data_IF_420359229352
#
_entry.id   IF_420359229352
#
_cell.length_a   1.000
_cell.length_b   1.000
_cell.length_c   1.000
_cell.angle_alpha   90.00
_cell.angle_beta   90.00
_cell.angle_gamma   90.00
#
_symmetry.space_group_name_H-M   'P 1'
#
loop_
_entity.id
_entity.type
_entity.pdbx_description
1 polymer ?
#
# COMPACT_ATOMS: atom_id res chain seq x y z
N UNK A 1 -17.06 -31.42 -17.40
CA UNK A 1 -17.38 -31.52 -16.50
C UNK A 1 -18.31 -30.44 -15.75
N UNK A 2 -19.14 -30.81 -15.29
CA UNK A 2 -20.42 -29.72 -14.66
C UNK A 2 -20.36 -29.88 -12.32
N UNK A 3 -20.13 -28.82 -12.44
CA UNK A 3 -19.87 -28.70 -10.30
C UNK A 3 -20.74 -29.14 -9.68
N UNK A 4 -22.48 -28.71 -10.45
CA UNK A 4 -23.45 -29.57 -9.94
C UNK A 4 -23.34 -30.89 -10.03
N UNK A 5 -22.84 -31.78 -10.97
CA UNK A 5 -22.52 -33.19 -11.00
C UNK A 5 -21.43 -33.52 -9.81
N UNK A 6 -20.63 -33.26 -9.67
CA UNK A 6 -19.74 -33.18 -8.67
C UNK A 6 -19.83 -33.24 -7.52
N UNK A 7 -21.17 -31.90 -7.19
CA UNK A 7 -21.91 -31.96 -6.07
C UNK A 7 -22.91 -32.98 -5.62
N UNK A 8 -23.72 -33.19 -7.03
CA UNK A 8 -24.49 -34.83 -6.65
C UNK A 8 -23.25 -35.96 -6.06
N UNK A 9 -22.03 -36.30 -6.76
CA UNK A 9 -21.02 -37.22 -6.46
C UNK A 9 -20.89 -37.35 -5.37
N UNK A 10 -20.49 -36.25 -5.19
CA UNK A 10 -19.95 -36.17 -2.72
C UNK A 10 -21.33 -36.58 -2.22
N UNK A 11 -22.50 -35.61 -2.72
CA UNK A 11 -23.14 -36.00 -2.00
C UNK A 11 -23.37 -38.05 -1.77
N UNK A 12 -23.80 -38.60 -2.84
CA UNK A 12 -23.60 -40.02 -2.83
C UNK A 12 -22.75 -40.52 -2.13
N UNK A 13 -21.79 -40.32 -2.94
CA UNK A 13 -20.24 -40.93 -2.18
C UNK A 13 -19.86 -40.68 -0.96
N UNK A 14 -20.49 -39.47 0.26
CA UNK A 14 -20.67 -39.24 1.52
C UNK A 14 -21.75 -40.33 2.33
N UNK A 15 -22.95 -40.25 1.71
CA UNK A 15 -23.88 -40.96 2.17
C UNK A 15 -24.29 -42.33 2.02
N UNK A 16 -23.69 -42.91 0.55
CA UNK A 16 -23.91 -44.08 0.46
C UNK A 16 -24.91 -44.75 -0.02
N UNK A 17 -25.87 -43.98 -0.11
CA UNK A 17 -27.03 -43.67 -0.66
C UNK A 17 -27.65 -42.77 -1.41
N UNK A 18 -28.58 -43.07 -2.37
CA UNK A 18 -28.86 -42.25 -3.45
C UNK A 18 -29.84 -41.73 -2.90
N UNK A 19 -30.85 -42.00 -1.92
CA UNK A 19 -32.29 -41.63 -1.43
C UNK A 19 -32.16 -40.65 -0.27
N UNK A 20 -31.19 -40.92 0.37
CA UNK A 20 -30.48 -40.12 1.74
C UNK A 20 -29.91 -38.57 0.77
N UNK A 21 -29.18 -39.38 -0.20
CA UNK A 21 -27.55 -38.19 -1.03
C UNK A 21 -29.16 -37.20 -1.67
N UNK A 22 -30.19 -37.82 -1.79
CA UNK A 22 -31.46 -37.07 -2.79
C UNK A 22 -31.85 -35.99 -1.82
N UNK A 23 -32.23 -36.43 -0.57
CA UNK A 23 -32.56 -35.54 0.32
C UNK A 23 -31.85 -34.26 0.74
N UNK A 24 -30.61 -34.88 1.10
CA UNK A 24 -29.59 -33.93 1.55
C UNK A 24 -29.62 -32.64 0.82
N UNK A 25 -29.83 -33.20 -1.24
CA UNK A 25 -29.91 -32.08 -2.17
C UNK A 25 -31.02 -30.97 -2.73
N UNK A 26 -31.98 -31.38 -1.35
CA UNK A 26 -33.13 -31.24 -1.87
C UNK A 26 -34.07 -31.53 -2.91
N UNK A 27 -33.47 -33.23 -3.48
CA UNK A 27 -34.28 -33.45 -4.92
C UNK A 27 -35.21 -34.71 -4.84
N UNK A 28 -35.45 -34.73 -6.02
CA UNK A 28 -35.73 -36.23 -6.35
C UNK A 28 -34.74 -37.62 -6.42
N UNK A 29 -34.50 -38.42 -6.20
CA UNK A 29 -33.57 -39.56 -6.88
C UNK A 29 -33.41 -40.24 -8.13
N UNK A 30 -34.48 -40.17 -9.04
CA UNK A 30 -34.26 -40.00 -10.11
C UNK A 30 -33.44 -38.97 -11.51
N UNK A 31 -33.60 -37.73 -10.78
CA UNK A 31 -32.53 -36.70 -11.12
C UNK A 31 -31.19 -36.92 -10.89
N UNK A 32 -30.70 -37.08 -9.84
CA UNK A 32 -30.00 -37.40 -8.75
C UNK A 32 -28.99 -38.38 -10.06
N UNK A 33 -30.02 -39.42 -9.98
CA UNK A 33 -29.27 -40.84 -10.73
C UNK A 33 -28.90 -40.47 -11.75
N UNK A 34 -29.33 -39.08 -12.67
CA UNK A 34 -29.35 -39.04 -13.96
C UNK A 34 -28.03 -38.75 -14.54
N UNK A 35 -27.80 -37.13 -12.94
CA UNK A 35 -26.45 -36.63 -12.76
C UNK A 35 -25.48 -37.72 -13.12
N UNK A 36 -25.25 -38.52 -11.86
CA UNK A 36 -24.09 -39.49 -11.22
C UNK A 36 -24.06 -40.20 -12.87
N UNK A 37 -24.63 -40.80 -13.30
CA UNK A 37 -24.74 -41.49 -14.97
C UNK A 37 -23.72 -40.97 -16.15
N UNK A 38 -24.56 -39.46 -16.16
CA UNK A 38 -24.04 -38.54 -16.52
C UNK A 38 -22.23 -38.29 -16.64
N UNK A 39 -21.83 -37.95 -15.09
CA UNK A 39 -20.73 -37.90 -14.88
C UNK A 39 -19.84 -39.00 -15.27
N UNK A 40 -20.38 -40.17 -14.80
CA UNK A 40 -19.59 -41.62 -15.25
C UNK A 40 -19.25 -41.73 -17.04
N UNK A 41 -20.04 -41.01 -17.86
CA UNK A 41 -19.96 -41.35 -19.18
C UNK A 41 -18.67 -40.14 -19.31
N UNK A 42 -19.10 -39.13 -18.67
CA UNK A 42 -17.92 -38.09 -18.75
C UNK A 42 -16.66 -38.03 -18.48
N UNK A 43 -16.73 -39.13 -17.69
CA UNK A 43 -14.81 -39.97 -16.80
C UNK A 43 -14.55 -40.81 -17.79
N UNK A 44 -15.57 -41.34 -18.35
CA UNK A 44 -15.33 -43.16 -19.19
C UNK A 44 -15.51 -43.69 -18.05
N UNK A 45 -15.59 -44.21 -17.10
CA UNK A 45 -15.77 -44.95 -15.77
C UNK A 45 -16.44 -44.75 -14.93
N UNK A 46 -17.29 -46.20 -14.02
CA UNK A 46 -18.01 -46.22 -13.18
C UNK A 46 -17.18 -45.37 -12.12
N UNK A 47 -17.93 -44.92 -11.01
CA UNK A 47 -18.04 -44.34 -10.18
C UNK A 47 -18.48 -44.77 -8.56
N UNK A 48 -19.31 -45.58 -8.99
CA UNK A 48 -20.40 -46.40 -8.04
C UNK A 48 -20.27 -48.03 -8.25
N UNK A 49 -20.50 -48.63 -7.34
CA UNK A 49 -21.15 -50.11 -7.36
C UNK A 49 -21.97 -50.21 -6.83
N UNK A 50 -23.36 -50.33 -7.70
CA UNK A 50 -24.11 -50.61 -7.17
C UNK A 50 -25.20 -52.24 -7.20
N UNK A 51 -25.05 -52.29 -5.70
CA UNK A 51 -25.75 -53.88 -5.44
C UNK A 51 -27.26 -53.75 -5.13
N UNK A 52 -28.11 -54.57 -4.78
CA UNK A 52 -29.92 -54.86 -4.55
C UNK A 52 -29.49 -54.33 -2.40
N UNK A 53 -28.74 -54.09 -1.91
CA UNK A 53 -28.06 -54.22 -0.86
C UNK A 53 -26.92 -52.93 -0.12
N UNK A 54 -26.16 -52.45 -1.17
CA UNK A 54 -25.37 -51.29 -0.64
C UNK A 54 -24.81 -50.55 -1.96
N UNK A 55 -24.69 -49.61 -1.98
CA UNK A 55 -23.87 -48.64 -2.56
C UNK A 55 -21.93 -48.46 -2.42
N UNK A 56 -21.73 -48.71 -2.68
CA UNK A 56 -20.06 -48.70 -2.73
C UNK A 56 -19.04 -47.29 -3.55
N UNK A 57 -17.99 -46.62 -3.65
CA UNK A 57 -17.12 -46.32 -4.42
C UNK A 57 -16.42 -46.99 -5.27
N UNK A 58 -16.04 -46.94 -6.35
CA UNK A 58 -15.43 -48.29 -7.00
C UNK A 58 -13.77 -47.35 -6.97
N UNK A 59 -13.09 -47.75 -7.13
CA UNK A 59 -11.15 -47.27 -7.25
C UNK A 59 -11.21 -45.67 -8.29
N UNK A 60 -11.68 -45.81 -9.23
CA UNK A 60 -11.88 -44.25 -9.57
C UNK A 60 -12.48 -43.39 -9.07
N UNK A 61 -13.87 -44.32 -8.69
CA UNK A 61 -15.05 -43.07 -7.75
C UNK A 61 -13.74 -42.75 -6.10
N UNK A 62 -13.16 -43.43 -5.68
CA UNK A 62 -12.52 -43.08 -4.57
C UNK A 62 -10.90 -41.80 -4.85
N UNK A 63 -10.30 -42.42 -6.60
CA UNK A 63 -9.53 -41.20 -6.83
C UNK A 63 -10.53 -40.06 -6.74
N UNK A 64 -11.78 -39.53 -7.47
CA UNK A 64 -12.46 -38.77 -8.00
C UNK A 64 -12.70 -38.14 -7.19
N UNK A 65 -13.39 -38.08 -5.47
CA UNK A 65 -13.91 -38.05 -4.43
C UNK A 65 -12.53 -36.80 -4.35
N UNK A 66 -11.69 -37.21 -3.74
CA UNK A 66 -10.41 -36.31 -3.17
C UNK A 66 -10.30 -34.68 -4.32
N UNK A 67 -10.54 -35.16 -5.59
CA UNK A 67 -10.40 -34.23 -6.40
C UNK A 67 -11.62 -33.13 -6.65
N UNK A 68 -12.86 -34.09 -6.56
CA UNK A 68 -13.71 -33.59 -6.69
C UNK A 68 -13.95 -32.28 -5.64
N UNK A 69 -13.63 -32.55 -4.04
CA UNK A 69 -13.84 -31.92 -3.27
C UNK A 69 -13.17 -30.73 -2.78
N UNK A 70 -12.00 -30.85 -4.32
CA UNK A 70 -11.05 -29.81 -4.33
C UNK A 70 -11.70 -28.75 -4.99
N UNK A 71 -12.00 -29.20 -5.94
CA UNK A 71 -12.52 -28.60 -7.33
C UNK A 71 -13.84 -27.39 -6.91
N UNK A 72 -14.77 -28.33 -5.70
CA UNK A 72 -16.05 -27.63 -5.35
C UNK A 72 -15.46 -26.76 -4.43
N UNK A 73 -14.60 -26.98 -3.49
CA UNK A 73 -14.24 -26.13 -2.42
C UNK A 73 -13.16 -24.99 -3.18
N UNK A 74 -12.74 -24.93 -3.99
CA UNK A 74 -12.08 -23.68 -4.87
C UNK A 74 -12.57 -22.70 -5.75
N UNK A 75 -14.05 -23.51 -6.24
CA UNK A 75 -15.12 -22.69 -6.87
C UNK A 75 -16.14 -22.32 -5.39
N UNK A 76 -16.07 -22.63 -4.89
CA UNK A 76 -16.81 -21.86 -3.46
C UNK A 76 -16.14 -20.38 -3.03
N UNK A 77 -14.58 -20.34 -2.74
CA UNK A 77 -13.56 -19.60 -2.41
C UNK A 77 -13.49 -18.72 -3.79
N UNK A 78 -13.65 -18.80 -5.16
CA UNK A 78 -13.80 -18.26 -6.40
C UNK A 78 -14.54 -17.05 -6.01
N UNK A 79 -15.54 -17.48 -5.58
CA UNK A 79 -17.09 -16.91 -5.59
C UNK A 79 -17.21 -15.70 -4.27
N UNK A 80 -16.49 -16.39 -3.47
CA UNK A 80 -16.25 -15.67 -2.21
C UNK A 80 -15.57 -14.33 -2.34
N UNK A 81 -14.19 -14.28 -2.39
CA UNK A 81 -12.94 -13.52 -3.66
C UNK A 81 -13.91 -12.64 -4.37
N UNK A 82 -14.32 -12.78 -5.13
CA UNK A 82 -14.96 -12.01 -6.21
C UNK A 82 -16.23 -11.11 -5.07
N UNK A 83 -17.02 -11.53 -4.16
CA UNK A 83 -17.61 -10.95 -3.36
C UNK A 83 -17.00 -9.79 -2.77
N UNK A 84 -16.04 -10.55 -1.23
CA UNK A 84 -14.90 -9.76 -1.16
C UNK A 84 -14.14 -8.42 -2.12
N UNK A 85 -13.96 -8.56 -3.08
CA UNK A 85 -13.38 -7.75 -3.96
C UNK A 85 -14.40 -6.36 -4.35
N UNK A 86 -15.74 -7.25 -5.03
CA UNK A 86 -16.94 -6.06 -4.98
C UNK A 86 -17.26 -5.57 -3.91
N UNK A 87 -16.93 -5.68 -2.70
CA UNK A 87 -16.95 -4.59 -1.07
C UNK A 87 -15.62 -4.31 -0.57
N UNK A 88 -15.06 -4.62 -1.69
CA UNK A 88 -13.13 -3.87 -0.94
C UNK A 88 -12.75 -4.79 0.40
N UNK A 89 -13.30 -5.66 0.94
CA UNK A 89 -12.63 -6.77 1.54
C UNK A 89 -11.15 -7.47 0.80
N UNK A 90 -11.37 -7.42 -0.56
CA UNK A 90 -9.90 -8.05 -1.03
C UNK A 90 -9.38 -7.47 -2.42
N UNK A 91 -8.19 -7.34 -2.88
CA UNK A 91 -7.70 -6.94 -3.91
C UNK A 91 -6.50 -6.28 -3.73
N UNK A 92 -6.18 -5.27 -4.66
CA UNK A 92 -4.64 -4.45 -4.40
C UNK A 92 -5.06 -2.92 -3.99
N UNK A 93 -4.53 -2.38 -3.21
CA UNK A 93 -4.24 -1.01 -2.71
C UNK A 93 -2.69 -0.38 -3.11
N UNK A 94 -2.70 0.26 -3.92
CA UNK A 94 -1.58 0.83 -4.77
C UNK A 94 -0.97 2.49 -3.52
N UNK A 95 0.04 2.40 -2.50
CA UNK A 95 0.38 3.35 -2.20
C UNK A 95 1.48 4.05 -2.49
N UNK A 96 1.65 5.53 -2.68
CA UNK A 96 2.74 5.84 -3.03
C UNK A 96 3.45 7.12 -1.68
N UNK A 97 4.61 7.02 -1.77
CA UNK A 97 5.23 8.00 -0.74
C UNK A 97 6.35 8.45 -0.72
N UNK A 98 6.86 9.83 -0.28
CA UNK A 98 7.93 10.57 0.00
C UNK A 98 8.63 9.66 0.68
N UNK A 99 10.16 9.88 0.39
CA UNK A 99 11.31 9.08 1.43
C UNK A 99 11.04 9.38 3.03
N UNK A 100 10.45 11.08 3.70
CA UNK A 100 10.55 10.95 5.10
C UNK A 100 8.71 10.63 5.27
N UNK A 101 8.28 10.33 4.96
CA UNK A 101 6.69 9.50 5.45
C UNK A 101 7.05 8.09 6.23
N UNK A 102 7.92 7.14 5.77
CA UNK A 102 8.15 5.83 6.46
C UNK A 102 8.89 6.25 7.67
N UNK A 103 9.53 7.22 8.47
CA UNK A 103 9.89 8.03 9.12
C UNK A 103 8.91 8.07 10.45
N UNK A 104 7.71 8.35 10.39
CA UNK A 104 6.54 8.39 11.02
C UNK A 104 6.06 7.53 11.89
N UNK A 105 6.05 7.09 12.74
CA UNK A 105 5.66 6.08 13.36
C UNK A 105 3.89 5.76 13.13
N UNK A 106 3.01 7.17 13.24
CA UNK A 106 1.74 6.64 12.77
C UNK A 106 1.77 6.19 10.98
N UNK A 107 2.72 6.13 10.44
CA UNK A 107 2.23 5.27 9.21
C UNK A 107 2.57 4.07 9.21
N UNK A 108 3.42 3.84 9.71
CA UNK A 108 3.59 2.17 9.84
C UNK A 108 2.59 1.70 10.99
N UNK A 109 1.95 2.09 11.88
CA UNK A 109 0.81 1.46 12.72
C UNK A 109 -0.12 1.50 11.82
N UNK A 110 -0.45 2.48 11.31
CA UNK A 110 -1.68 2.71 10.27
C UNK A 110 -1.93 1.44 9.12
N UNK A 111 -0.60 1.25 8.41
CA UNK A 111 -0.50 0.36 7.57
C UNK A 111 -0.75 -1.50 8.36
N UNK A 112 0.07 -1.17 9.34
CA UNK A 112 -0.12 -2.73 10.11
C UNK A 112 -1.64 -2.96 10.90
N UNK A 113 -2.71 -1.86 11.00
CA UNK A 113 -4.17 -1.79 11.33
C UNK A 113 -4.50 -2.12 10.36
N UNK A 114 -4.61 -1.54 9.04
CA UNK A 114 -5.09 -1.79 7.88
C UNK A 114 -4.89 -3.43 7.41
N UNK A 115 -3.68 -3.56 7.33
CA UNK A 115 -3.44 -5.28 7.48
C UNK A 115 -4.30 -6.35 7.98
N UNK A 116 -4.05 -6.07 9.31
CA UNK A 116 -5.14 -6.54 10.18
C UNK A 116 -6.58 -6.85 10.03
N UNK A 117 -7.12 -5.75 10.18
CA UNK A 117 -8.36 -5.52 9.39
C UNK A 117 -8.84 -6.25 8.15
N UNK A 118 -8.19 -6.05 7.14
CA UNK A 118 -8.14 -6.37 5.74
C UNK A 118 -6.99 -7.36 5.10
N UNK A 119 -7.22 -9.03 5.66
CA UNK A 119 -5.77 -9.22 5.12
C UNK A 119 -5.70 -9.74 3.87
N UNK A 120 -7.05 -9.96 3.38
CA UNK A 120 -6.87 -9.84 1.52
C UNK A 120 -6.84 -8.97 0.48
N UNK A 121 -5.92 -7.73 1.54
CA UNK A 121 -5.95 -6.27 0.65
C UNK A 121 -4.59 -6.59 0.61
N UNK A 122 -4.06 -7.00 -0.67
CA UNK A 122 -2.54 -6.63 -0.48
C UNK A 122 -2.23 -4.84 -0.71
N UNK A 123 -1.35 -4.42 -0.16
CA UNK A 123 -0.54 -3.67 -0.12
C UNK A 123 0.35 -3.33 -0.79
N UNK A 124 0.45 -2.32 -2.24
CA UNK A 124 1.46 -2.36 -3.11
C UNK A 124 2.18 -0.87 -2.43
N UNK A 125 3.40 -0.75 -2.23
CA UNK A 125 4.22 0.64 -1.58
C UNK A 125 5.42 0.53 -2.59
N UNK A 126 5.11 2.02 -2.49
CA UNK A 126 5.72 2.51 -4.39
C UNK A 126 6.60 4.14 -3.82
N UNK A 127 8.08 4.27 -3.31
CA UNK A 127 8.30 5.55 -3.34
C UNK A 127 8.57 6.01 -4.57
N UNK A 128 7.86 7.55 -4.20
CA UNK A 128 8.09 8.37 -5.16
C UNK A 128 7.86 9.77 -4.79
N UNK A 129 8.38 11.13 -5.96
CA UNK A 129 8.43 12.38 -5.10
C UNK A 129 7.11 12.96 -5.30
N UNK A 130 6.66 14.36 -5.07
CA UNK A 130 5.27 14.37 -5.38
C UNK A 130 4.59 14.97 -6.41
N UNK A 131 5.62 15.34 -7.22
CA UNK A 131 5.32 14.84 -8.87
C UNK A 131 5.38 13.99 -9.14
N UNK A 132 5.99 13.12 -9.11
CA UNK A 132 5.45 11.57 -9.78
C UNK A 132 4.46 11.21 -9.11
N UNK A 133 3.60 11.20 -7.95
CA UNK A 133 2.68 10.79 -6.91
C UNK A 133 1.54 11.57 -8.14
N UNK A 134 1.48 13.41 -8.47
CA UNK A 134 0.31 13.67 -8.91
C UNK A 134 0.33 12.91 -10.10
N UNK A 135 1.27 12.21 -10.99
CA UNK A 135 1.61 11.73 -12.64
C UNK A 135 0.61 10.28 -12.59
N UNK A 136 1.05 9.92 -11.12
CA UNK A 136 0.73 8.05 -11.17
C UNK A 136 -0.96 8.19 -10.88
N UNK A 137 -1.26 9.50 -9.75
CA UNK A 137 -2.43 9.36 -9.46
C UNK A 137 -3.45 9.41 -10.27
N UNK A 138 -3.15 10.31 -11.63
CA UNK A 138 -4.05 10.82 -12.84
C UNK A 138 -3.74 10.02 -14.13
N UNK A 139 -2.42 9.24 -13.97
CA UNK A 139 -2.66 7.88 -15.24
C UNK A 139 -3.17 6.78 -14.38
N UNK A 140 -3.52 6.82 -13.13
CA UNK A 140 -4.27 5.71 -12.43
C UNK A 140 -3.20 4.47 -11.96
N UNK A 141 -2.15 4.57 -12.10
CA UNK A 141 -1.00 3.84 -11.33
C UNK A 141 -1.07 3.62 -10.16
N UNK A 142 -1.27 4.60 -9.15
CA UNK A 142 -1.65 4.97 -7.78
C UNK A 142 -2.78 4.99 -7.79
N UNK A 143 -3.47 4.33 -6.16
CA UNK A 143 -4.57 5.14 -5.84
C UNK A 143 -4.50 5.80 -4.34
N UNK A 144 -3.94 5.86 -3.87
CA UNK A 144 -2.80 6.74 -2.72
C UNK A 144 -1.78 6.96 -2.53
N UNK A 145 -1.60 8.54 -2.41
CA UNK A 145 -0.44 9.31 -2.12
C UNK A 145 -0.49 9.92 -0.47
N UNK A 146 0.93 9.74 -0.01
CA UNK A 146 1.29 10.46 1.04
C UNK A 146 2.47 11.41 0.11
N UNK A 147 2.21 12.45 0.02
CA UNK A 147 3.04 13.43 0.05
C UNK A 147 3.72 14.94 0.36
N UNK A 148 4.81 15.47 0.37
CA UNK A 148 4.79 16.88 0.95
C UNK A 148 4.66 17.69 0.19
N UNK A 149 3.95 18.09 -0.26
CA UNK A 149 4.02 19.44 -0.96
C UNK A 149 4.78 21.10 -0.25
N UNK A 150 5.59 21.48 -1.54
CA UNK A 150 5.74 22.94 -1.06
C UNK A 150 4.63 23.62 -0.50
N UNK A 151 4.64 24.63 0.13
CA UNK A 151 3.52 25.63 0.58
C UNK A 151 2.85 26.33 -0.56
N UNK A 152 3.94 26.60 -1.41
CA UNK A 152 3.22 27.40 -2.72
C UNK A 152 2.88 26.39 -3.96
N UNK A 153 2.80 24.83 -3.57
CA UNK A 153 2.46 23.66 -4.53
C UNK A 153 1.07 24.13 -4.09
N UNK A 154 0.19 24.02 -5.96
CA UNK A 154 -1.19 23.71 -5.51
C UNK A 154 -1.58 22.47 -6.15
N UNK A 155 -1.57 21.21 -5.44
CA UNK A 155 -2.36 19.85 -5.66
C UNK A 155 -3.60 20.50 -6.89
N UNK A 156 -3.23 20.08 -8.26
CA UNK A 156 -4.17 19.59 -9.28
C UNK A 156 -5.82 19.35 -9.21
N UNK A 157 -6.82 19.60 -9.52
CA UNK A 157 -8.01 19.23 -9.72
C UNK A 157 -7.86 17.96 -10.84
N UNK A 158 -8.41 17.08 -10.91
CA UNK A 158 -9.41 16.58 -9.76
C UNK A 158 -8.55 15.29 -8.39
N UNK A 159 -7.65 15.92 -7.84
CA UNK A 159 -7.37 15.45 -6.96
C UNK A 159 -7.57 15.98 -5.81
N UNK A 160 -8.06 15.48 -4.43
CA UNK A 160 -8.69 15.15 -3.22
C UNK A 160 -7.31 15.24 -2.64
N UNK A 161 -7.34 16.23 -1.33
CA UNK A 161 -6.53 16.05 0.05
C UNK A 161 -6.88 16.24 0.93
N UNK A 162 -6.17 15.48 1.84
CA UNK A 162 -6.23 15.66 3.02
C UNK A 162 -4.62 16.11 3.81
N UNK A 163 -4.62 16.83 4.94
CA UNK A 163 -3.30 17.18 5.98
C UNK A 163 -2.98 16.28 6.71
N UNK A 164 -2.20 15.37 7.03
CA UNK A 164 -2.20 14.04 7.97
C UNK A 164 -1.39 14.70 9.21
N UNK A 165 0.15 15.14 8.62
CA UNK A 165 1.02 15.25 9.63
C UNK A 165 1.48 16.57 9.74
N UNK A 166 1.57 17.28 10.46
CA UNK A 166 2.89 18.53 10.16
C UNK A 166 3.95 18.66 11.10
N UNK A 167 5.75 18.82 10.36
CA UNK A 167 6.92 18.79 11.35
C UNK A 167 7.17 19.89 10.92
N UNK A 168 8.53 20.22 11.12
CA UNK A 168 9.63 21.19 10.83
C UNK A 168 10.52 21.03 10.09
N UNK A 169 11.19 22.01 9.56
CA UNK A 169 11.92 21.90 8.55
C UNK A 169 13.38 22.34 9.56
N UNK A 170 14.85 21.68 9.12
CA UNK A 170 15.95 21.57 10.42
C UNK A 170 17.23 21.73 9.27
N UNK A 171 18.30 22.49 9.78
CA UNK A 171 19.17 22.45 9.34
C UNK A 171 19.91 21.10 9.47
N UNK A 172 20.90 20.83 8.61
CA UNK A 172 21.65 19.55 8.70
C UNK A 172 23.35 20.38 8.33
N UNK A 173 23.60 20.46 9.35
CA UNK A 173 25.19 20.75 9.53
C UNK A 173 26.70 19.68 9.88
N UNK A 174 27.55 19.85 8.79
CA UNK A 174 28.44 18.84 9.55
C UNK A 174 28.80 19.20 11.02
N UNK A 175 29.32 17.83 11.20
CA UNK A 175 29.39 18.29 12.83
C UNK A 175 30.86 19.23 13.17
N UNK A 176 31.68 19.59 12.67
CA UNK A 176 32.93 19.74 12.59
C UNK A 176 32.36 21.52 11.88
N UNK A 177 31.09 21.82 11.81
CA UNK A 177 30.79 23.65 11.22
C UNK A 177 30.56 24.09 12.89
N UNK A 178 31.63 25.55 11.78
CA UNK A 178 31.32 26.18 13.58
C UNK A 178 30.08 26.61 14.06
N UNK A 179 29.27 26.51 13.60
CA UNK A 179 27.72 26.87 14.09
C UNK A 179 27.13 25.29 14.63
N UNK A 180 27.64 24.26 14.68
CA UNK A 180 27.04 23.15 14.73
C UNK A 180 26.73 23.00 16.16
N UNK A 181 27.70 23.14 17.02
CA UNK A 181 27.65 23.43 18.68
C UNK A 181 26.40 24.18 19.76
N UNK A 182 26.09 25.13 18.80
CA UNK A 182 24.71 26.31 19.56
C UNK A 182 23.66 25.44 19.63
N UNK A 183 23.09 25.75 20.70
CA UNK A 183 21.83 24.89 20.64
C UNK A 183 20.57 26.20 20.61
N UNK A 184 20.64 27.30 19.97
CA UNK A 184 20.13 28.17 19.73
C UNK A 184 19.51 27.97 18.55
N UNK A 185 17.94 27.86 18.10
CA UNK A 185 17.84 28.40 16.74
C UNK A 185 18.62 28.89 15.67
N UNK A 186 18.74 28.63 14.50
CA UNK A 186 19.58 29.69 13.14
C UNK A 186 19.21 29.53 12.27
N UNK A 187 18.77 31.44 11.70
CA UNK A 187 18.44 31.39 10.84
C UNK A 187 19.16 31.18 9.54
N UNK A 188 18.37 30.69 8.44
CA UNK A 188 19.27 30.40 6.85
C UNK A 188 19.83 31.23 6.57
N UNK A 189 19.74 32.29 6.52
CA UNK A 189 20.65 33.56 6.06
C UNK A 189 22.50 33.16 6.43
N UNK A 190 22.54 32.74 8.26
CA UNK A 190 23.53 32.53 8.13
C UNK A 190 24.45 31.85 7.54
N UNK A 191 23.56 30.48 6.41
CA UNK A 191 24.31 29.62 5.66
C UNK A 191 24.49 29.84 3.61
N UNK A 192 24.05 31.46 3.61
CA UNK A 192 24.44 31.84 2.26
C UNK A 192 25.64 31.88 1.54
N UNK A 193 26.45 31.63 2.18
CA UNK A 193 27.83 31.46 1.75
C UNK A 193 28.24 30.22 1.91
N UNK A 194 27.46 29.11 2.23
CA UNK A 194 27.83 27.89 2.19
C UNK A 194 27.66 27.00 1.47
N UNK A 195 28.31 26.28 0.65
CA UNK A 195 27.59 24.68 -0.07
C UNK A 195 26.14 23.96 0.29
N UNK A 196 25.33 23.68 -0.49
CA UNK A 196 23.99 23.16 -0.33
C UNK A 196 24.26 21.75 -1.28
N UNK A 197 23.77 20.72 -0.07
CA UNK A 197 23.69 19.77 -0.48
C UNK A 197 21.74 19.23 -0.82
N UNK A 198 21.06 18.90 -1.74
CA UNK A 198 20.14 19.70 -1.80
C UNK A 198 19.43 18.36 -2.83
N UNK A 199 17.87 17.76 -3.10
CA UNK A 199 17.70 17.33 -4.05
C UNK A 199 17.74 17.61 -5.35
N UNK A 200 17.92 17.11 -6.55
CA UNK A 200 17.57 17.49 -7.61
C UNK A 200 16.07 18.16 -7.72
N UNK A 201 16.36 19.52 -8.68
CA UNK A 201 15.15 20.08 -9.11
C UNK A 201 13.96 19.29 -9.70
N UNK A 202 14.29 18.12 -10.91
CA UNK A 202 13.31 17.69 -11.63
C UNK A 202 12.67 16.78 -10.98
N UNK A 203 12.57 16.71 -9.28
CA UNK A 203 11.97 15.95 -8.59
C UNK A 203 10.27 16.53 -7.93
N UNK A 204 10.27 17.46 -8.38
CA UNK A 204 8.96 18.84 -8.88
C UNK A 204 8.15 18.69 -7.28
N UNK A 205 7.59 19.86 -6.89
CA UNK A 205 6.63 20.18 -6.29
C UNK A 205 6.60 19.93 -4.68
N UNK A 206 7.98 19.38 -4.13
CA UNK A 206 7.70 19.24 -2.65
C UNK A 206 8.97 19.77 -1.95
N UNK A 207 9.71 19.14 -1.78
CA UNK A 207 10.78 19.40 -0.24
C UNK A 207 11.85 20.73 -0.82
N UNK A 208 12.11 20.12 -2.43
CA UNK A 208 13.19 21.26 -3.01
C UNK A 208 13.10 22.72 -3.12
N UNK A 209 11.79 22.48 -3.57
CA UNK A 209 11.18 23.68 -3.66
C UNK A 209 10.34 24.10 -2.56
N UNK A 210 10.36 23.82 -1.94
CA UNK A 210 10.37 24.58 -0.57
C UNK A 210 11.19 24.82 -0.11
N UNK A 211 12.62 24.39 -0.12
CA UNK A 211 13.85 24.93 0.51
C UNK A 211 14.41 25.81 -0.37
N UNK A 212 14.00 26.47 -1.59
CA UNK A 212 14.33 27.13 -2.32
C UNK A 212 13.62 28.25 -1.92
N UNK A 213 12.82 28.71 -1.57
CA UNK A 213 11.64 29.46 -1.33
C UNK A 213 12.11 30.12 0.09
N UNK A 214 12.46 29.03 0.82
CA UNK A 214 12.79 29.51 1.90
C UNK A 214 14.58 30.32 2.14
N UNK A 215 14.84 29.79 1.25
CA UNK A 215 16.39 30.71 0.87
C UNK A 215 16.28 31.98 0.00
N UNK A 216 15.31 32.31 -0.98
CA UNK A 216 14.48 33.85 -1.40
C UNK A 216 14.11 34.29 -0.42
N UNK A 217 13.20 33.81 0.68
CA UNK A 217 12.48 34.53 1.85
C UNK A 217 13.61 35.13 2.51
N UNK A 218 14.89 34.42 2.63
CA UNK A 218 16.35 34.12 3.76
C UNK A 218 17.18 35.74 2.58
N UNK A 219 16.52 35.64 1.68
CA UNK A 219 17.32 37.37 0.73
C UNK A 219 18.44 36.42 -0.25
N UNK A 220 18.46 35.09 -0.77
CA UNK A 220 20.02 34.67 -1.35
C UNK A 220 19.04 33.15 -2.09
N UNK A 221 20.32 32.79 -3.14
CA UNK A 221 20.10 31.94 -3.87
C UNK A 221 20.85 30.76 -3.29
N UNK A 222 20.85 29.50 -3.02
CA UNK A 222 21.42 28.30 -2.61
C UNK A 222 22.27 28.31 -3.37
N UNK A 223 23.90 27.75 -2.90
CA UNK A 223 24.86 27.56 -4.40
C UNK A 223 25.00 25.72 -4.37
N UNK A 224 24.24 25.06 -5.20
CA UNK A 224 23.98 23.38 -5.01
C UNK A 224 25.45 22.79 -5.32
N UNK A 225 26.11 22.92 -4.73
CA UNK A 225 27.31 22.36 -4.63
C UNK A 225 26.90 20.80 -5.06
N UNK A 226 25.79 19.60 -4.80
CA UNK A 226 26.07 18.78 -4.97
C UNK A 226 24.76 18.43 -4.86
N UNK A 227 23.47 17.28 -5.87
CA UNK A 227 22.17 17.28 -5.52
C UNK A 227 22.58 15.88 -5.13
N UNK A 228 21.40 15.04 -4.58
CA UNK A 228 21.82 13.82 -3.73
C UNK A 228 20.03 13.54 -4.15
N UNK A 229 19.84 11.80 -4.91
CA UNK A 229 18.58 11.68 -4.76
C UNK A 229 17.73 11.35 -3.67
N UNK A 230 18.37 10.71 -2.68
CA UNK A 230 18.12 9.99 -1.25
C UNK A 230 18.43 10.81 -0.14
N UNK A 231 17.39 10.94 0.60
CA UNK A 231 17.76 12.18 1.87
C UNK A 231 18.96 11.34 2.79
N UNK A 232 18.83 10.08 2.83
CA UNK A 232 20.48 9.27 3.47
C UNK A 232 21.67 9.82 3.18
N UNK A 233 21.56 9.46 1.34
CA UNK A 233 23.16 9.89 0.89
C UNK A 233 23.11 11.21 1.22
N UNK A 234 22.01 12.43 0.81
CA UNK A 234 22.26 13.57 1.27
C UNK A 234 22.78 14.06 2.62
N UNK A 235 22.50 13.67 3.88
CA UNK A 235 23.09 13.48 5.16
C UNK A 235 24.61 12.81 5.18
N UNK A 236 24.78 11.72 4.18
CA UNK A 236 25.87 11.36 4.29
C UNK A 236 27.05 12.23 3.92
N UNK A 237 26.66 12.76 2.81
CA UNK A 237 26.95 13.60 1.99
C UNK A 237 28.10 15.02 2.97
N UNK A 238 26.38 15.40 3.99
CA UNK A 238 26.74 16.96 4.97
C UNK A 238 27.95 16.01 5.91
N UNK A 239 27.62 14.88 6.12
CA UNK A 239 28.29 14.47 7.61
C UNK A 239 29.74 14.43 7.41
N UNK A 240 30.31 13.98 5.46
CA UNK A 240 31.82 14.20 5.34
C UNK A 240 32.18 15.78 4.88
N UNK A 241 31.18 16.72 5.13
CA UNK A 241 31.37 17.96 5.02
C UNK A 241 31.24 18.96 3.78
N UNK A 242 30.75 17.98 2.63
CA UNK A 242 30.68 18.50 1.77
C UNK A 242 29.65 20.10 1.20
N UNK A 243 28.99 20.19 1.90
CA UNK A 243 27.87 21.14 2.50
C UNK A 243 27.02 21.06 3.67
N UNK A 244 26.12 22.13 3.58
CA UNK A 244 24.86 21.87 4.51
C UNK A 244 23.86 21.45 3.90
N UNK A 245 22.49 20.96 4.65
CA UNK A 245 21.64 21.26 4.06
C UNK A 245 20.02 21.60 5.04
N UNK A 246 18.73 21.59 4.43
CA UNK A 246 17.45 21.69 4.74
C UNK A 246 16.77 19.93 4.60
N UNK A 247 16.36 19.96 6.05
CA UNK A 247 15.89 18.47 6.36
C UNK A 247 14.59 18.52 7.11
N UNK A 248 13.45 17.68 6.81
CA UNK A 248 12.29 17.58 7.81
C UNK A 248 12.94 17.08 9.18
N UNK A 249 12.43 17.41 10.10
CA UNK A 249 12.99 17.05 11.67
C UNK A 249 13.01 15.79 12.16
N UNK A 250 12.03 14.89 11.16
CA UNK A 250 11.76 13.06 11.32
C UNK A 250 13.50 12.72 11.17
N UNK A 251 13.85 13.05 10.68
CA UNK A 251 15.37 12.34 9.69
C UNK A 251 16.19 12.62 10.98
N UNK A 252 16.00 13.78 12.20
CA UNK A 252 16.64 13.32 13.49
C UNK A 252 16.91 11.84 13.98
N UNK A 253 15.85 11.17 13.37
CA UNK A 253 15.58 8.91 13.87
C UNK A 253 17.10 8.47 13.20
N UNK A 254 17.49 9.04 12.02
CA UNK A 254 18.40 8.62 11.05
C UNK A 254 20.00 9.45 10.75
N UNK A 255 20.04 10.55 11.81
CA UNK A 255 21.18 11.41 11.21
C UNK A 255 22.28 10.45 11.22
N UNK A 256 23.17 10.46 10.59
CA UNK A 256 24.66 9.56 10.62
C UNK A 256 25.12 10.51 11.74
N UNK A 257 26.27 9.49 11.96
CA UNK A 257 27.42 10.15 12.93
C UNK A 257 28.08 11.09 11.71
N UNK A 258 28.95 12.50 12.34
CA UNK A 258 29.75 13.44 11.65
C UNK A 258 28.57 14.67 10.79
N UNK A 259 27.28 13.99 11.35
CA UNK A 259 26.26 15.76 10.87
C UNK A 259 25.56 15.45 12.20
N UNK A 260 25.06 17.02 12.44
CA UNK A 260 23.89 17.60 13.25
C UNK A 260 23.37 18.05 13.11
N UNK A 261 21.97 18.07 13.73
CA UNK A 261 20.83 19.23 13.46
C UNK A 261 20.58 20.10 14.16
N UNK A 262 20.36 21.10 13.59
CA UNK A 262 19.60 22.65 14.69
C UNK A 262 18.61 22.73 14.06
N UNK A 263 18.13 23.38 14.80
CA UNK A 263 16.37 24.05 14.30
C UNK A 263 16.57 25.42 13.61
N UNK A 264 15.63 26.05 13.18
CA UNK A 264 15.50 27.06 12.22
C UNK A 264 14.90 27.93 12.58
N UNK A 265 15.45 28.90 12.43
CA UNK A 265 14.93 30.10 13.16
C UNK A 265 13.62 30.79 12.26
N UNK A 266 13.56 30.37 10.94
CA UNK A 266 13.07 30.94 9.73
C UNK A 266 11.26 30.41 10.39
N UNK A 267 10.43 31.09 10.04
CA UNK A 267 8.78 31.54 10.13
C UNK A 267 8.91 30.27 9.23
N UNK A 268 9.06 30.12 8.24
CA UNK A 268 8.36 29.36 6.98
C UNK A 268 8.54 27.81 7.01
N UNK A 269 9.43 27.69 8.39
CA UNK A 269 10.17 26.20 8.69
C UNK A 269 9.47 24.87 8.80
N UNK A 270 7.96 25.72 8.59
CA UNK A 270 6.63 24.23 8.81
C UNK A 270 6.50 23.93 7.63
N UNK A 271 6.09 22.30 7.34
CA UNK A 271 6.08 21.35 6.51
C UNK A 271 5.16 20.46 6.96
N UNK A 272 4.13 20.01 5.70
CA UNK A 272 3.24 18.78 6.18
C UNK A 272 3.48 17.87 5.35
N UNK A 273 2.73 16.73 5.71
CA UNK A 273 2.18 15.01 4.62
C UNK A 273 1.14 15.71 4.44
N UNK A 274 0.56 15.60 3.48
CA UNK A 274 -0.70 15.31 2.87
C UNK A 274 -1.28 13.96 2.25
N UNK A 275 -2.17 13.26 2.33
CA UNK A 275 -2.74 11.83 2.06
C UNK A 275 -3.37 12.47 0.75
N UNK A 276 -3.25 12.03 -0.27
CA UNK A 276 -4.12 12.11 -1.60
C UNK A 276 -4.66 11.45 -2.50
N UNK A 277 -5.46 11.10 -2.90
CA UNK A 277 -6.19 10.41 -3.96
C UNK A 277 -7.26 11.16 -5.26
N UNK A 278 -7.38 10.04 -6.18
CA UNK A 278 -8.57 11.18 -7.52
C UNK A 278 -9.61 11.49 -6.54
N UNK A 279 -10.00 12.58 -6.54
CA UNK A 279 -11.49 13.18 -6.23
C UNK A 279 -12.21 12.02 -6.31
N UNK A 280 -12.96 11.46 -7.69
CA UNK A 280 -13.84 10.14 -8.33
C UNK A 280 -13.62 9.15 -7.77
N UNK A 281 -12.56 8.64 -6.93
CA UNK A 281 -12.09 7.69 -6.53
C UNK A 281 -13.38 7.09 -5.87
N UNK A 282 -13.80 5.66 -6.48
CA UNK A 282 -14.60 5.09 -6.17
C UNK A 282 -14.95 3.52 -5.57
N UNK A 283 -13.55 2.91 -5.64
CA UNK A 283 -12.82 1.64 -5.14
C UNK A 283 -13.14 1.34 -3.54
N UNK A 284 -13.44 0.63 -3.11
CA UNK A 284 -14.46 0.54 -1.74
C UNK A 284 -12.98 0.24 -1.00
N UNK A 285 -12.42 -0.65 -1.58
CA UNK A 285 -10.69 -0.85 -0.66
C UNK A 285 -9.78 0.73 -0.08
N UNK A 286 -9.86 1.85 -1.32
CA UNK A 286 -9.15 3.25 -1.20
C UNK A 286 -10.38 3.88 -0.67
N UNK A 287 -11.19 3.89 -0.43
CA UNK A 287 -12.36 4.76 0.54
C UNK A 287 -12.34 4.11 1.45
N UNK A 288 -11.77 2.83 2.26
CA UNK A 288 -12.43 2.60 3.61
C UNK A 288 -11.11 2.73 4.01
N UNK A 289 -9.31 2.60 3.40
CA UNK A 289 -7.86 3.45 3.62
C UNK A 289 -8.38 4.54 4.17
N UNK A 290 -8.83 5.74 3.29
CA UNK A 290 -9.43 6.78 2.95
C UNK A 290 -9.51 7.08 4.43
N UNK A 291 -11.36 6.30 4.67
CA UNK A 291 -11.70 6.63 6.19
C UNK A 291 -10.66 6.42 7.36
N UNK A 292 -10.22 5.55 7.19
CA UNK A 292 -9.30 5.05 8.85
C UNK A 292 -8.12 5.91 8.67
N UNK A 293 -7.64 6.17 7.52
CA UNK A 293 -6.46 6.93 7.74
C UNK A 293 -6.94 8.54 8.19
N UNK A 294 -8.34 9.05 7.67
CA UNK A 294 -8.60 10.76 8.07
C UNK A 294 -9.20 10.41 9.50
N UNK A 295 -9.30 9.10 10.12
CA UNK A 295 -10.13 9.01 11.33
C UNK A 295 -9.17 8.89 13.00
N UNK A 296 -7.60 8.81 12.12
CA UNK A 296 -6.66 8.79 13.05
C UNK A 296 -6.32 9.97 13.16
N UNK A 297 -6.90 10.75 13.65
CA UNK A 297 -6.31 12.37 13.91
C UNK A 297 -5.59 12.14 15.17
N UNK A 298 -4.30 12.10 15.60
CA UNK A 298 -3.35 12.25 16.58
C UNK A 298 -3.19 11.26 17.42
#
# INVERSE_FOLDING_TARGET
MDLRRLTCFLAVAEELNFSRAAQRLHMSQPPLSQQIRLLEQEMGAQLFERSRRAVSLTPAGALLQDKARQIVALHQQAGELCRMAASGLAGRLRIAFTASVPLFAQFSRMLGEFRQRYPQVELDLQHMTTGEQIAALTAGQIDVGFMRPSPAFRIPLPIREQTLWRDELMLALPAAHEQAAAGTPLALRALAEQPFVLHPAVLGGGLHEHILALCSEAGFVPRIAQPARETATMLALVAAGLGVSVVPSVYERICPPGAVFRPLADAARHSRIALVCRQDESAPCVQMFWQQVCAVRD
#
